data_IF_792296947689
#
_entry.id   IF_792296947689
#
_cell.length_a   1.000
_cell.length_b   1.000
_cell.length_c   1.000
_cell.angle_alpha   90.00
_cell.angle_beta   90.00
_cell.angle_gamma   90.00
#
_symmetry.space_group_name_H-M   'P 1'
#
loop_
_entity.id
_entity.type
_entity.pdbx_description
1 polymer ?
#
# COMPACT_ATOMS: atom_id res chain seq x y z
N UNK A 1 41.52 -43.97 -20.54
CA UNK A 1 40.01 -44.62 -19.87
C UNK A 1 38.71 -43.64 -20.58
N UNK A 2 38.33 -44.15 -21.92
CA UNK A 2 37.44 -43.80 -22.44
C UNK A 2 36.13 -43.75 -21.66
N UNK A 3 35.20 -43.21 -21.24
CA UNK A 3 33.80 -43.26 -20.50
C UNK A 3 33.19 -42.90 -22.34
N UNK A 4 32.45 -44.03 -22.28
CA UNK A 4 31.45 -44.55 -23.62
C UNK A 4 30.06 -44.42 -22.92
N UNK A 5 28.89 -43.99 -22.77
CA UNK A 5 27.97 -44.04 -22.67
C UNK A 5 26.91 -44.76 -23.41
N UNK A 6 25.96 -45.62 -23.57
CA UNK A 6 25.17 -46.12 -24.40
C UNK A 6 24.19 -44.86 -25.05
N UNK A 7 24.50 -44.77 -26.66
CA UNK A 7 24.08 -43.56 -27.80
C UNK A 7 22.75 -44.42 -28.05
N UNK A 8 21.51 -44.03 -27.55
CA UNK A 8 19.91 -45.21 -27.88
C UNK A 8 20.44 -44.47 -29.85
N UNK A 9 19.54 -45.20 -30.20
CA UNK A 9 19.75 -45.42 -31.74
C UNK A 9 18.31 -44.17 -32.07
N UNK A 10 18.34 -43.21 -31.99
CA UNK A 10 17.33 -42.44 -32.65
C UNK A 10 16.71 -42.72 -33.85
N UNK A 11 15.43 -42.77 -34.50
CA UNK A 11 14.71 -43.25 -35.43
C UNK A 11 14.98 -42.30 -36.65
N UNK A 12 15.36 -42.69 -37.95
CA UNK A 12 15.69 -41.76 -39.30
C UNK A 12 14.24 -40.28 -39.20
N UNK A 13 13.22 -41.09 -38.79
CA UNK A 13 11.82 -40.14 -38.97
C UNK A 13 11.69 -39.26 -37.88
N UNK A 14 12.55 -39.45 -36.50
CA UNK A 14 12.25 -38.59 -35.01
C UNK A 14 12.78 -36.94 -35.67
N UNK A 15 11.80 -36.35 -36.00
CA UNK A 15 12.17 -34.63 -35.74
C UNK A 15 12.29 -34.26 -34.59
N UNK A 16 13.45 -33.97 -34.24
CA UNK A 16 13.47 -33.09 -32.59
C UNK A 16 12.08 -31.68 -32.30
N UNK A 17 12.10 -32.46 -31.43
CA UNK A 17 11.42 -31.03 -30.92
C UNK A 17 11.97 -29.83 -31.26
N UNK A 18 11.21 -28.63 -31.99
CA UNK A 18 11.54 -27.59 -31.94
C UNK A 18 12.07 -26.79 -30.97
N UNK A 19 11.46 -27.34 -29.50
CA UNK A 19 11.45 -26.41 -28.48
C UNK A 19 13.00 -26.86 -28.14
N UNK A 20 13.95 -27.33 -28.42
CA UNK A 20 15.41 -28.06 -27.88
C UNK A 20 16.12 -27.38 -28.64
N UNK A 21 15.86 -26.28 -30.15
CA UNK A 21 17.08 -25.56 -30.72
C UNK A 21 17.40 -24.33 -30.18
N UNK A 22 18.57 -24.27 -29.61
CA UNK A 22 19.22 -22.81 -29.18
C UNK A 22 18.70 -21.71 -29.71
N UNK A 23 17.55 -21.28 -30.01
CA UNK A 23 17.49 -20.37 -30.21
C UNK A 23 16.35 -19.59 -28.67
N UNK A 24 16.45 -18.72 -27.79
CA UNK A 24 15.89 -18.08 -26.79
C UNK A 24 14.95 -17.52 -27.42
N UNK A 25 14.37 -17.15 -28.38
CA UNK A 25 13.33 -15.59 -29.15
C UNK A 25 12.14 -17.12 -29.92
N UNK A 26 12.05 -18.41 -30.07
CA UNK A 26 11.56 -18.92 -30.46
C UNK A 26 10.63 -19.47 -29.09
N UNK A 27 11.36 -19.29 -27.97
CA UNK A 27 10.52 -20.13 -26.78
C UNK A 27 9.05 -19.27 -26.27
N UNK A 28 8.61 -18.11 -26.72
CA UNK A 28 7.62 -17.24 -26.50
C UNK A 28 7.29 -17.79 -27.40
N UNK A 29 7.05 -18.06 -28.96
CA UNK A 29 6.30 -18.58 -29.20
C UNK A 29 5.82 -20.04 -29.46
N UNK A 30 6.48 -20.53 -28.60
CA UNK A 30 6.24 -21.65 -28.77
C UNK A 30 5.24 -21.99 -27.20
N UNK A 31 5.75 -21.70 -26.49
CA UNK A 31 4.63 -21.42 -25.08
C UNK A 31 3.43 -21.07 -25.30
N UNK A 32 3.35 -19.74 -26.34
CA UNK A 32 1.69 -18.99 -26.91
C UNK A 32 1.15 -20.36 -27.28
N UNK A 33 1.87 -21.05 -28.52
CA UNK A 33 1.31 -22.48 -29.10
C UNK A 33 1.13 -23.60 -28.41
N UNK A 34 1.78 -23.56 -27.13
CA UNK A 34 1.51 -24.94 -26.32
C UNK A 34 0.27 -24.55 -24.68
N UNK A 35 0.09 -22.87 -24.87
CA UNK A 35 -0.87 -22.84 -24.00
C UNK A 35 -1.91 -22.57 -24.76
N UNK A 36 -2.18 -22.36 -26.32
CA UNK A 36 -3.07 -22.27 -27.12
C UNK A 36 -3.88 -23.47 -27.34
N UNK A 37 -2.71 -24.37 -27.76
CA UNK A 37 -3.60 -25.65 -27.67
C UNK A 37 -3.86 -26.34 -26.41
N UNK A 38 -3.34 -26.32 -25.42
CA UNK A 38 -4.04 -26.49 -24.12
C UNK A 38 -5.61 -25.70 -23.53
N UNK A 39 -5.35 -24.73 -24.05
CA UNK A 39 -6.69 -24.06 -23.84
C UNK A 39 -7.88 -24.56 -24.95
N UNK A 40 -7.22 -25.01 -26.00
CA UNK A 40 -8.66 -25.78 -26.83
C UNK A 40 -8.83 -27.04 -26.37
N UNK A 41 -7.76 -27.96 -25.88
CA UNK A 41 -7.95 -29.07 -25.15
C UNK A 41 -8.69 -29.34 -23.69
N UNK A 42 -9.02 -27.97 -23.10
CA UNK A 42 -9.59 -27.95 -22.21
C UNK A 42 -11.19 -27.65 -22.05
N UNK A 43 -11.44 -28.15 -20.59
CA UNK A 43 -13.08 -27.95 -20.97
C UNK A 43 -13.78 -27.21 -21.03
N UNK A 44 -14.62 -26.34 -21.91
CA UNK A 44 -15.49 -25.22 -21.74
C UNK A 44 -15.63 -24.55 -20.55
N UNK A 45 -15.51 -25.53 -19.22
CA UNK A 45 -15.79 -24.83 -18.34
C UNK A 45 -14.54 -23.97 -17.55
N UNK A 46 -13.30 -24.95 -18.07
CA UNK A 46 -12.44 -25.07 -17.68
C UNK A 46 -11.06 -23.31 -18.68
N UNK A 47 -11.89 -23.25 -19.68
CA UNK A 47 -11.50 -22.09 -20.63
C UNK A 47 -12.32 -21.07 -20.18
N UNK A 48 -13.87 -21.00 -19.46
CA UNK A 48 -14.51 -19.51 -18.91
C UNK A 48 -13.81 -19.31 -17.66
N UNK A 49 -13.15 -20.45 -16.80
CA UNK A 49 -12.61 -20.47 -15.78
C UNK A 49 -11.14 -19.60 -16.17
N UNK A 50 -10.30 -19.85 -17.12
CA UNK A 50 -9.27 -18.99 -17.50
C UNK A 50 -9.29 -18.26 -18.07
N UNK A 51 -10.48 -18.05 -18.79
CA UNK A 51 -10.69 -16.54 -19.18
C UNK A 51 -11.40 -15.55 -18.14
N UNK A 52 -11.99 -15.91 -16.99
CA UNK A 52 -12.03 -15.71 -15.90
C UNK A 52 -10.89 -15.43 -14.83
N UNK A 53 -9.62 -16.06 -15.29
CA UNK A 53 -8.54 -15.23 -14.76
C UNK A 53 -8.17 -14.20 -14.81
N UNK A 54 -8.64 -13.36 -14.50
CA UNK A 54 -8.07 -12.21 -14.09
C UNK A 54 -7.80 -10.94 -15.11
N UNK A 55 -8.84 -10.68 -15.63
CA UNK A 55 -8.43 -9.24 -16.27
C UNK A 55 -7.80 -8.30 -14.73
N UNK A 56 -6.39 -7.89 -15.45
CA UNK A 56 -5.60 -7.03 -14.81
C UNK A 56 -6.59 -5.87 -14.10
N UNK A 57 -6.23 -5.97 -12.21
CA UNK A 57 -6.81 -4.47 -12.01
C UNK A 57 -5.99 -3.52 -12.50
N UNK A 58 -7.05 -2.53 -13.45
CA UNK A 58 -6.13 -1.49 -13.82
C UNK A 58 -6.69 0.32 -13.29
N UNK A 59 -7.95 -0.26 -12.50
CA UNK A 59 -8.60 0.65 -12.32
C UNK A 59 -9.15 0.91 -10.94
N UNK A 60 -8.94 2.27 -9.99
CA UNK A 60 -9.98 2.01 -8.50
C UNK A 60 -11.03 1.66 -8.59
N UNK A 61 -11.84 1.23 -9.57
CA UNK A 61 -12.83 1.12 -9.76
C UNK A 61 -13.03 -0.64 -9.39
N UNK A 62 -12.16 -1.11 -10.26
CA UNK A 62 -11.91 -2.94 -9.89
C UNK A 62 -11.67 -3.13 -8.67
N UNK A 63 -10.89 -2.29 -7.86
CA UNK A 63 -10.52 -2.72 -6.76
C UNK A 63 -11.68 -2.45 -5.63
N UNK A 64 -12.56 -1.39 -5.70
CA UNK A 64 -13.69 -1.62 -5.13
C UNK A 64 -14.58 -2.39 -5.43
N UNK A 65 -14.62 -2.80 -6.23
CA UNK A 65 -15.43 -4.10 -6.83
C UNK A 65 -15.11 -5.07 -6.22
N UNK A 66 -13.55 -5.77 -5.96
CA UNK A 66 -13.35 -6.68 -5.48
C UNK A 66 -13.07 -6.71 -4.22
N UNK A 67 -12.96 -5.60 -3.84
CA UNK A 67 -12.98 -5.30 -2.22
C UNK A 67 -14.38 -5.87 -1.86
N UNK A 68 -15.03 -4.75 -2.53
CA UNK A 68 -16.82 -5.03 -1.72
C UNK A 68 -16.91 -6.59 -1.68
N UNK A 69 -16.85 -7.42 -2.83
CA UNK A 69 -17.02 -8.77 -2.65
C UNK A 69 -16.32 -9.46 -1.60
N UNK A 70 -15.04 -9.17 -1.29
CA UNK A 70 -14.80 -9.83 -0.10
C UNK A 70 -15.14 -9.06 0.88
N UNK A 71 -15.61 -7.70 1.23
CA UNK A 71 -15.91 -7.46 2.56
C UNK A 71 -17.20 -7.68 2.77
N UNK A 72 -18.48 -8.49 1.90
CA UNK A 72 -19.63 -8.78 1.95
C UNK A 72 -19.72 -10.19 2.61
N UNK A 73 -18.51 -10.71 2.65
CA UNK A 73 -18.49 -12.12 2.81
C UNK A 73 -17.95 -12.13 5.26
N UNK A 74 -17.18 -11.07 4.96
CA UNK A 74 -16.65 -10.51 6.57
C UNK A 74 -17.83 -10.72 7.54
N UNK A 75 -17.53 -10.90 8.69
CA UNK A 75 -18.90 -9.90 9.95
C UNK A 75 -18.60 -8.31 9.76
N UNK A 76 -20.32 -8.37 9.96
CA UNK A 76 -20.27 -6.57 9.44
C UNK A 76 -19.78 -5.89 10.66
N UNK A 77 -18.48 -4.92 10.26
CA UNK A 77 -17.59 -3.93 11.05
C UNK A 77 -18.70 -3.02 11.60
N UNK A 78 -20.01 -2.54 11.20
CA UNK A 78 -20.97 -1.95 11.87
C UNK A 78 -20.72 -2.35 13.39
N UNK A 79 -21.65 -3.46 13.34
CA UNK A 79 -21.49 -4.70 14.25
C UNK A 79 -21.22 -5.21 15.16
N UNK A 80 -19.92 -5.72 14.90
CA UNK A 80 -18.50 -5.81 15.20
C UNK A 80 -17.69 -5.92 14.64
N UNK A 81 -16.91 -4.54 15.16
CA UNK A 81 -15.79 -4.12 14.25
C UNK A 81 -14.58 -5.37 14.69
N UNK A 82 -14.30 -5.01 15.44
CA UNK A 82 -12.80 -6.59 16.03
C UNK A 82 -13.37 -7.76 15.04
N UNK A 83 -14.72 -8.28 14.80
CA UNK A 83 -14.59 -9.72 14.66
C UNK A 83 -14.06 -9.45 13.20
N UNK A 84 -14.82 -8.32 12.31
CA UNK A 84 -14.72 -7.96 11.30
C UNK A 84 -13.49 -7.90 10.74
N UNK A 85 -12.34 -7.11 11.41
CA UNK A 85 -10.59 -6.75 11.65
C UNK A 85 -9.85 -8.14 11.47
N UNK A 86 -10.74 -8.75 12.70
CA UNK A 86 -9.84 -10.00 12.89
C UNK A 86 -9.84 -11.26 11.41
N UNK A 87 -11.32 -11.19 11.31
CA UNK A 87 -11.63 -11.93 9.75
C UNK A 87 -10.41 -11.49 8.83
N UNK A 88 -10.71 -10.30 8.98
CA UNK A 88 -9.80 -9.40 7.79
C UNK A 88 -8.48 -9.58 7.62
N UNK A 89 -7.75 -9.15 8.45
CA UNK A 89 -6.22 -10.15 9.09
C UNK A 89 -6.30 -11.33 8.52
N UNK A 90 -6.78 -12.29 9.14
CA UNK A 90 -6.81 -14.15 8.79
C UNK A 90 -6.92 -14.01 7.40
N UNK A 91 -8.00 -13.35 6.70
CA UNK A 91 -7.98 -13.60 5.35
C UNK A 91 -6.33 -12.79 4.66
N UNK A 92 -6.04 -11.42 4.80
CA UNK A 92 -5.22 -10.80 4.41
C UNK A 92 -3.66 -11.93 4.54
N UNK A 93 -3.47 -12.89 6.05
CA UNK A 93 -2.41 -13.87 6.37
C UNK A 93 -2.28 -14.97 5.53
N UNK A 94 -3.74 -15.62 4.95
CA UNK A 94 -3.64 -16.98 3.93
C UNK A 94 -3.82 -16.78 2.48
N UNK A 95 -4.50 -15.01 2.33
CA UNK A 95 -4.29 -15.25 0.87
C UNK A 95 -2.63 -14.25 0.03
N UNK A 96 -2.13 -13.41 0.92
CA UNK A 96 -1.01 -12.36 0.49
C UNK A 96 0.21 -12.80 1.70
N UNK A 97 0.07 -13.04 2.41
CA UNK A 97 0.43 -12.97 3.86
C UNK A 97 1.27 -11.71 4.24
N UNK A 98 1.01 -11.71 5.43
CA UNK A 98 1.07 -10.03 6.18
C UNK A 98 2.09 -10.60 7.05
N UNK A 99 2.59 -11.13 7.61
CA UNK A 99 3.24 -11.72 8.57
C UNK A 99 5.12 -11.29 8.80
N UNK A 100 5.32 -10.82 8.06
CA UNK A 100 6.88 -10.58 7.82
C UNK A 100 7.18 -8.95 8.09
N UNK A 101 8.00 -9.16 9.08
CA UNK A 101 8.49 -7.63 9.73
C UNK A 101 9.15 -6.91 8.67
N UNK A 102 9.26 -5.87 8.33
CA UNK A 102 9.86 -5.18 7.87
C UNK A 102 11.22 -4.76 8.23
N UNK A 103 12.55 -4.38 7.58
CA UNK A 103 13.80 -4.02 8.38
C UNK A 103 14.05 -2.19 8.64
N UNK A 104 14.28 -2.87 9.64
CA UNK A 104 14.65 -0.79 10.50
C UNK A 104 15.89 -1.10 10.53
N UNK A 105 16.86 -0.19 10.58
CA UNK A 105 18.01 -0.35 10.76
C UNK A 105 18.43 0.09 12.65
N UNK A 106 17.51 0.84 13.12
CA UNK A 106 17.57 1.44 14.26
C UNK A 106 17.13 0.48 15.02
N UNK A 107 17.16 0.43 16.37
CA UNK A 107 16.82 -0.47 17.58
C UNK A 107 15.94 0.06 18.18
N UNK A 108 15.11 0.04 19.50
CA UNK A 108 14.35 -0.03 20.43
C UNK A 108 13.03 0.13 20.23
N UNK A 109 12.24 0.69 20.98
CA UNK A 109 10.43 0.63 20.90
C UNK A 109 10.14 0.64 19.86
N UNK A 110 10.26 1.92 19.26
CA UNK A 110 10.01 2.76 17.58
C UNK A 110 10.39 0.85 16.45
N UNK A 111 11.55 1.00 16.33
CA UNK A 111 11.70 -0.40 15.77
C UNK A 111 10.76 -1.67 15.64
N UNK A 112 11.05 -1.84 17.15
CA UNK A 112 9.71 -2.82 17.29
C UNK A 112 8.55 -2.59 16.95
N UNK A 113 7.69 -1.19 17.13
CA UNK A 113 6.15 -0.99 17.09
C UNK A 113 6.28 -0.96 15.05
N UNK A 114 7.27 -0.44 14.37
CA UNK A 114 7.19 -0.27 13.05
C UNK A 114 7.02 -1.60 12.74
N UNK A 115 8.13 -2.29 13.33
CA UNK A 115 8.00 -4.03 12.37
C UNK A 115 6.66 -4.64 12.88
N UNK A 116 5.98 -4.89 14.01
CA UNK A 116 4.22 -4.89 14.27
C UNK A 116 3.72 -4.24 13.93
N UNK A 117 3.74 -3.09 13.57
CA UNK A 117 2.64 -2.17 12.45
C UNK A 117 2.88 -3.11 10.86
N UNK A 118 4.20 -2.93 10.37
CA UNK A 118 4.68 -3.69 9.05
C UNK A 118 4.00 -5.48 9.03
N UNK A 119 3.51 -5.90 9.68
CA UNK A 119 2.63 -7.27 9.72
C UNK A 119 1.44 -6.92 9.58
N UNK A 120 1.41 -6.06 9.41
CA UNK A 120 -0.32 -5.74 8.82
C UNK A 120 -0.49 -5.63 7.32
N UNK A 121 0.65 -5.49 6.93
CA UNK A 121 0.81 -5.30 4.83
C UNK A 121 1.11 -6.16 4.50
N UNK A 122 0.67 -6.61 2.97
CA UNK A 122 1.03 -7.70 2.03
C UNK A 122 2.84 -7.65 2.18
N UNK A 123 3.00 -9.27 2.25
CA UNK A 123 5.05 -9.23 2.45
C UNK A 123 5.72 -8.72 1.14
N UNK A 124 4.74 -8.77 0.29
CA UNK A 124 5.74 -8.29 -1.41
C UNK A 124 5.82 -6.95 -0.90
N UNK A 125 5.25 -6.23 -0.26
CA UNK A 125 5.05 -4.65 -0.14
C UNK A 125 6.31 -4.22 1.12
N UNK A 126 6.35 -5.14 2.02
CA UNK A 126 7.50 -5.48 3.03
C UNK A 126 8.85 -5.22 2.31
N UNK A 127 8.72 -6.46 1.34
CA UNK A 127 9.81 -6.47 0.84
C UNK A 127 10.38 -5.31 -0.01
N UNK A 128 9.28 -5.24 -1.11
CA UNK A 128 9.47 -4.06 -2.14
C UNK A 128 10.42 -2.33 -0.82
N UNK A 129 9.51 -2.32 0.14
CA UNK A 129 10.38 -1.17 1.24
C UNK A 129 11.55 -1.66 1.86
N UNK A 130 11.68 -3.12 2.17
CA UNK A 130 12.97 -3.37 2.47
C UNK A 130 14.10 -3.26 1.15
N UNK A 131 13.99 -3.24 -0.09
CA UNK A 131 14.98 -2.98 -0.57
C UNK A 131 14.74 -1.87 -1.16
N UNK A 132 14.18 -0.95 -0.75
CA UNK A 132 13.67 0.55 -1.16
C UNK A 132 15.21 1.48 -0.68
N UNK A 133 15.60 1.32 0.38
CA UNK A 133 16.90 1.69 1.64
C UNK A 133 16.47 1.59 2.91
N UNK A 134 17.76 2.05 3.23
CA UNK A 134 17.43 1.89 4.63
C UNK A 134 16.17 3.42 5.46
N UNK A 135 15.70 2.28 6.65
CA UNK A 135 15.04 3.04 7.19
C UNK A 135 15.11 2.86 8.87
N UNK A 136 14.89 4.12 9.24
CA UNK A 136 15.39 4.39 10.71
C UNK A 136 13.89 4.51 11.84
N UNK A 137 13.93 4.44 13.07
CA UNK A 137 12.41 4.20 13.63
C UNK A 137 12.96 4.97 14.94
N UNK A 138 12.04 6.08 15.68
CA UNK A 138 12.79 6.79 16.70
C UNK A 138 11.01 6.55 17.63
N UNK A 139 10.79 6.39 19.13
CA UNK A 139 9.59 6.37 19.64
C UNK A 139 9.37 7.49 20.78
N UNK A 140 8.84 8.49 20.76
CA UNK A 140 8.57 9.42 21.79
C UNK A 140 6.73 9.12 22.36
N UNK A 141 6.46 9.02 23.89
CA UNK A 141 5.45 9.54 24.25
C UNK A 141 4.30 10.04 24.18
N UNK A 142 4.71 11.49 23.81
CA UNK A 142 3.86 12.42 23.24
C UNK A 142 4.22 12.80 22.22
N UNK A 143 5.14 12.52 21.07
CA UNK A 143 4.93 12.85 19.76
C UNK A 143 4.14 12.90 18.84
N UNK A 144 4.58 14.23 17.91
CA UNK A 144 3.50 13.91 17.11
C UNK A 144 3.99 13.32 16.01
N UNK A 145 3.51 12.07 15.42
CA UNK A 145 4.02 11.12 14.40
C UNK A 145 4.68 11.90 13.00
N UNK A 146 5.06 11.23 12.58
CA UNK A 146 5.76 11.91 11.35
C UNK A 146 6.49 10.65 10.26
N UNK A 147 6.95 11.16 9.60
CA UNK A 147 7.46 10.33 8.17
C UNK A 147 8.21 11.93 7.38
N UNK A 148 9.50 10.78 7.16
CA UNK A 148 10.71 11.69 6.40
C UNK A 148 10.77 10.19 5.02
N UNK A 149 11.07 10.42 3.84
CA UNK A 149 11.96 10.06 2.86
C UNK A 149 12.56 10.88 1.83
N UNK A 150 13.76 10.96 1.65
CA UNK A 150 14.61 11.60 1.02
C UNK A 150 14.98 10.64 -0.21
N UNK A 151 14.35 10.73 -1.16
CA UNK A 151 13.95 10.04 -2.82
C UNK A 151 15.61 10.50 -3.32
N UNK A 152 15.96 11.54 -3.25
CA UNK A 152 17.20 12.35 -3.84
C UNK A 152 18.36 11.77 -3.41
N UNK A 153 19.41 12.28 -4.44
CA UNK A 153 20.96 11.58 -4.08
C UNK A 153 21.13 12.82 -3.45
N UNK A 154 22.02 13.45 -2.40
CA UNK A 154 22.60 14.26 -1.58
C UNK A 154 23.22 15.04 -2.90
N UNK A 155 23.31 16.55 -2.93
CA UNK A 155 23.99 17.86 -3.47
C UNK A 155 25.43 17.44 -3.46
N UNK A 156 26.19 17.68 -4.47
CA UNK A 156 27.59 17.65 -4.61
C UNK A 156 28.53 18.31 -3.27
N UNK A 157 28.78 17.51 -2.23
CA UNK A 157 29.13 17.89 -0.78
C UNK A 157 28.80 18.47 0.27
N UNK A 158 27.39 17.81 -0.09
CA UNK A 158 26.31 17.73 1.24
C UNK A 158 26.46 16.66 1.71
N UNK A 159 26.46 16.12 2.84
CA UNK A 159 26.70 14.79 3.47
C UNK A 159 25.38 14.65 4.33
N UNK A 160 25.09 15.78 4.65
CA UNK A 160 23.85 15.83 5.69
C UNK A 160 22.32 16.65 5.64
N UNK A 161 21.48 16.31 6.43
CA UNK A 161 20.74 17.30 6.13
C UNK A 161 19.64 17.04 7.49
N UNK A 162 18.98 18.14 7.84
CA UNK A 162 18.57 18.76 9.02
C UNK A 162 17.22 17.90 9.07
N UNK A 163 16.46 17.22 10.12
CA UNK A 163 15.31 16.71 10.50
C UNK A 163 14.89 17.58 11.65
N UNK A 164 13.84 18.06 11.64
CA UNK A 164 13.10 18.93 12.94
C UNK A 164 12.81 17.87 14.38
N UNK A 165 12.79 18.13 15.22
CA UNK A 165 12.86 17.01 16.46
C UNK A 165 13.72 15.31 16.64
N UNK A 166 14.68 15.74 15.31
CA UNK A 166 15.72 14.69 15.18
C UNK A 166 17.60 15.43 15.67
N UNK A 167 17.29 16.15 14.38
CA UNK A 167 18.85 16.91 14.15
C UNK A 167 19.24 16.72 12.53
N UNK A 168 20.28 17.00 13.06
CA UNK A 168 21.57 16.55 11.70
C UNK A 168 21.31 14.79 11.24
N UNK A 169 20.98 14.57 10.29
CA UNK A 169 21.24 13.10 9.53
C UNK A 169 22.29 12.77 8.39
N UNK A 170 22.65 11.91 8.36
CA UNK A 170 23.36 11.72 6.96
C UNK A 170 22.32 11.43 5.59
N UNK A 171 22.50 12.02 4.81
CA UNK A 171 22.20 11.62 3.36
C UNK A 171 21.82 11.03 2.59
N UNK A 172 21.44 9.86 2.33
CA UNK A 172 21.22 8.70 1.61
C UNK A 172 20.15 8.73 0.90
N UNK A 173 20.66 8.36 -0.85
CA UNK A 173 19.04 8.40 -1.48
C UNK A 173 18.22 7.07 -0.57
N UNK A 174 16.83 7.33 -0.52
CA UNK A 174 15.90 6.60 -0.01
C UNK A 174 15.61 6.60 1.30
N UNK A 175 16.72 7.27 2.04
CA UNK A 175 16.71 6.89 3.69
C UNK A 175 15.25 7.36 4.44
N UNK A 176 14.88 6.54 4.89
CA UNK A 176 13.68 6.59 5.60
C UNK A 176 13.63 7.06 7.01
N UNK A 177 13.38 7.98 7.28
CA UNK A 177 12.77 8.02 9.20
C UNK A 177 11.50 8.50 9.55
N UNK A 178 11.17 7.60 10.67
CA UNK A 178 9.83 7.76 10.94
C UNK A 178 9.78 7.74 12.57
N UNK A 179 9.26 8.43 13.11
CA UNK A 179 8.91 8.82 14.05
C UNK A 179 7.26 8.70 14.76
N UNK A 180 7.38 7.61 15.53
CA UNK A 180 6.22 7.05 15.98
C UNK A 180 5.72 7.19 17.61
N UNK A 181 4.36 7.60 18.06
CA UNK A 181 3.70 7.40 19.33
C UNK A 181 4.13 6.13 20.06
N UNK A 182 4.20 6.50 21.28
CA UNK A 182 4.95 4.68 21.78
C UNK A 182 3.76 4.53 22.20
N UNK A 183 3.72 2.91 22.39
CA UNK A 183 2.30 2.19 22.05
C UNK A 183 1.34 2.31 21.22
N UNK A 184 1.53 2.94 20.06
CA UNK A 184 0.54 3.76 19.38
C UNK A 184 0.50 2.58 18.16
N UNK A 185 0.42 1.55 17.72
CA UNK A 185 0.24 0.63 16.48
C UNK A 185 -0.65 1.67 15.14
N UNK A 186 -1.75 2.40 15.92
CA UNK A 186 -2.43 2.92 14.61
C UNK A 186 -1.33 4.09 14.37
N UNK A 187 -0.65 4.46 14.60
CA UNK A 187 -0.03 5.69 14.15
C UNK A 187 1.27 5.23 13.80
N UNK A 188 2.04 3.83 13.83
CA UNK A 188 2.39 2.86 13.60
C UNK A 188 2.32 2.59 11.84
N UNK A 189 1.07 2.00 11.66
CA UNK A 189 0.42 2.06 10.67
C UNK A 189 0.59 2.94 9.42
N UNK A 190 0.04 4.01 10.08
CA UNK A 190 0.16 5.22 9.61
C UNK A 190 1.49 5.91 8.72
N UNK A 191 2.28 5.96 9.95
CA UNK A 191 3.95 6.17 9.44
C UNK A 191 4.31 5.37 8.78
N UNK A 192 4.32 3.91 8.83
CA UNK A 192 4.94 2.74 7.72
C UNK A 192 3.96 3.01 6.47
N UNK A 193 2.57 3.59 6.17
CA UNK A 193 2.57 4.03 4.91
C UNK A 193 2.50 5.07 4.30
N UNK A 194 2.83 6.20 4.84
CA UNK A 194 3.98 7.31 4.10
C UNK A 194 5.31 6.48 3.85
N UNK A 195 5.69 5.62 4.30
CA UNK A 195 7.04 4.98 3.61
C UNK A 195 6.65 4.17 2.47
N UNK A 196 5.51 3.26 2.48
CA UNK A 196 4.79 2.56 1.63
C UNK A 196 4.55 3.62 0.41
N UNK A 197 4.55 4.48 0.69
CA UNK A 197 3.83 5.68 -0.48
C UNK A 197 5.33 6.09 -1.64
N UNK A 198 6.03 5.83 -0.58
CA UNK A 198 7.64 6.73 -1.90
C UNK A 198 7.87 5.55 -1.84
N UNK A 199 7.91 4.33 -1.65
CA UNK A 199 8.63 2.74 -1.69
C UNK A 199 7.80 2.60 -2.70
N UNK A 200 6.61 2.57 -3.21
CA UNK A 200 5.22 1.91 -3.89
C UNK A 200 4.40 3.05 -4.38
N UNK A 201 5.16 4.13 -5.52
CA UNK A 201 4.36 4.62 -6.34
C UNK A 201 2.71 4.99 -6.79
N UNK A 202 2.94 3.51 -7.50
CA UNK A 202 2.05 3.00 -8.02
C UNK A 202 0.55 2.93 -7.51
N UNK A 203 0.99 2.34 -5.94
CA UNK A 203 0.17 2.06 -4.63
C UNK A 203 -0.65 3.51 -4.74
N UNK A 204 0.57 4.03 -4.62
CA UNK A 204 -0.16 5.56 -4.12
C UNK A 204 -1.04 6.46 -5.16
N UNK A 205 -0.48 6.47 -6.05
CA UNK A 205 -0.99 6.69 -7.29
C UNK A 205 -2.91 6.53 -7.73
N UNK A 206 -3.26 5.06 -7.00
CA UNK A 206 -4.48 4.41 -7.38
C UNK A 206 -5.52 5.57 -5.76
N UNK A 207 -4.64 5.66 -4.79
CA UNK A 207 -5.27 6.61 -3.93
C UNK A 207 -5.54 7.99 -4.17
N UNK A 208 -3.98 8.34 -5.13
CA UNK A 208 -4.40 9.55 -5.48
C UNK A 208 -5.39 9.64 -6.39
N UNK A 209 -5.80 9.16 -7.24
CA UNK A 209 -6.73 8.75 -8.22
C UNK A 209 -8.07 8.61 -7.85
N UNK A 210 -8.38 7.80 -6.86
CA UNK A 210 -9.93 8.09 -6.17
C UNK A 210 -10.04 9.31 -5.37
N UNK A 211 -8.80 9.72 -4.79
CA UNK A 211 -9.08 11.63 -4.26
C UNK A 211 -9.47 12.14 -5.10
N UNK A 212 -8.77 12.16 -6.39
CA UNK A 212 -9.12 13.24 -7.16
C UNK A 212 -10.30 13.40 -7.98
N UNK A 213 -11.24 11.76 -8.38
CA UNK A 213 -12.25 11.92 -8.49
C UNK A 213 -13.64 11.67 -7.58
N UNK A 214 -13.12 12.06 -6.27
CA UNK A 214 -13.67 12.30 -5.22
C UNK A 214 -14.44 13.87 -5.25
N UNK A 215 -13.37 14.58 -5.40
CA UNK A 215 -12.86 15.87 -5.02
C UNK A 215 -12.95 16.82 -6.14
N UNK A 216 -13.25 15.86 -7.24
CA UNK A 216 -13.12 16.77 -8.49
C UNK A 216 -14.97 17.96 -8.37
N UNK A 217 -14.19 19.28 -8.28
CA UNK A 217 -14.96 20.61 -7.94
C UNK A 217 -15.02 20.91 -6.99
N UNK A 218 -14.83 19.97 -5.75
CA UNK A 218 -15.07 20.83 -4.50
C UNK A 218 -14.44 21.86 -4.27
N UNK A 219 -14.24 22.72 -3.33
CA UNK A 219 -13.61 23.86 -3.04
C UNK A 219 -12.77 23.39 -2.04
N UNK A 220 -11.40 23.91 -2.16
CA UNK A 220 -10.03 23.92 -1.32
C UNK A 220 -10.84 24.49 0.01
N UNK A 221 -10.50 24.04 1.55
CA UNK A 221 -10.89 24.97 2.86
C UNK A 221 -10.12 24.85 3.39
N UNK A 222 -9.53 25.45 4.57
CA UNK A 222 -8.89 25.55 5.80
C UNK A 222 -9.19 24.44 6.87
N UNK A 223 -8.52 23.53 7.13
CA UNK A 223 -8.76 22.67 8.14
C UNK A 223 -8.58 23.19 9.48
N UNK A 224 -7.94 24.66 9.38
CA UNK A 224 -8.06 25.26 11.04
C UNK A 224 -9.68 25.81 10.85
N UNK A 225 -9.98 26.06 9.95
CA UNK A 225 -12.21 26.84 9.94
C UNK A 225 -12.93 25.58 10.21
N UNK A 226 -12.55 24.50 9.22
CA UNK A 226 -13.43 23.15 10.05
C UNK A 226 -13.26 22.96 10.84
N UNK A 227 -12.00 22.40 11.45
CA UNK A 227 -11.80 22.16 12.74
C UNK A 227 -11.19 22.93 13.83
N UNK A 228 -12.17 23.69 14.17
CA UNK A 228 -11.26 24.99 15.03
C UNK A 228 -10.71 24.32 16.77
N UNK A 229 -9.83 24.78 17.33
CA UNK A 229 -8.56 24.62 18.26
C UNK A 229 -8.37 23.49 17.85
N UNK A 230 -7.91 22.72 16.82
CA UNK A 230 -7.35 21.36 16.45
C UNK A 230 -5.65 21.75 16.41
N UNK A 231 -5.42 22.73 16.52
CA UNK A 231 -3.96 23.11 16.03
C UNK A 231 -3.40 23.35 14.75
N UNK A 232 -4.45 23.07 14.06
CA UNK A 232 -4.24 23.33 12.55
C UNK A 232 -3.64 24.95 12.08
N UNK A 233 -2.54 24.80 11.42
CA UNK A 233 -1.99 26.08 10.71
C UNK A 233 -3.11 26.55 9.78
N UNK A 234 -3.12 28.06 9.19
CA UNK A 234 -3.79 28.92 8.47
C UNK A 234 -3.35 28.43 6.62
N UNK A 235 -2.14 27.55 6.60
CA UNK A 235 -1.82 27.16 5.27
C UNK A 235 -1.96 25.63 5.18
N UNK A 236 -2.88 24.99 6.30
CA UNK A 236 -3.26 23.64 6.14
C UNK A 236 -4.51 23.33 5.28
N UNK A 237 -4.55 22.79 4.16
CA UNK A 237 -5.79 23.40 3.57
C UNK A 237 -6.22 22.04 3.12
N UNK A 238 -7.38 21.91 2.53
CA UNK A 238 -8.19 20.04 2.41
C UNK A 238 -9.19 20.07 1.52
N UNK A 239 -9.20 19.08 0.77
CA UNK A 239 -10.86 19.13 0.22
C UNK A 239 -11.58 18.05 0.98
N UNK A 240 -12.56 18.53 1.90
CA UNK A 240 -13.07 17.66 2.72
C UNK A 240 -14.05 16.27 2.29
N UNK A 241 -14.44 16.32 1.03
CA UNK A 241 -15.16 15.38 0.41
C UNK A 241 -16.33 14.71 2.03
N UNK A 242 -16.56 13.39 1.88
CA UNK A 242 -17.33 12.31 2.57
C UNK A 242 -16.52 12.18 3.37
N UNK A 243 -15.04 12.43 3.61
CA UNK A 243 -13.95 11.76 4.47
C UNK A 243 -14.62 11.59 6.05
N UNK A 244 -14.53 10.38 6.68
CA UNK A 244 -14.38 10.97 8.00
C UNK A 244 -13.93 11.91 9.14
N UNK A 245 -12.31 12.03 8.78
CA UNK A 245 -11.80 13.42 9.29
C UNK A 245 -11.53 13.82 7.84
N UNK A 246 -11.77 15.24 8.26
CA UNK A 246 -11.33 16.34 7.36
C UNK A 246 -9.54 16.25 6.88
N UNK A 247 -9.21 16.18 7.51
CA UNK A 247 -7.23 15.78 7.13
C UNK A 247 -6.75 14.85 6.35
N UNK A 248 -7.68 13.92 6.45
CA UNK A 248 -7.67 12.79 5.16
C UNK A 248 -7.94 13.12 3.83
N UNK A 249 -8.47 14.50 3.44
CA UNK A 249 -8.39 14.97 2.22
C UNK A 249 -7.38 16.47 2.23
N UNK A 250 -6.84 16.62 2.86
CA UNK A 250 -5.57 17.55 3.06
C UNK A 250 -3.91 17.42 1.74
N UNK A 251 -4.62 18.38 1.24
CA UNK A 251 -3.39 18.62 -0.24
C UNK A 251 -2.30 19.47 -0.05
N UNK A 252 -0.79 19.03 -0.23
CA UNK A 252 0.23 20.09 -0.35
C UNK A 252 0.51 20.43 -1.54
N UNK A 253 0.30 21.70 -1.68
CA UNK A 253 0.19 22.73 -2.89
C UNK A 253 1.15 24.02 -2.44
N UNK A 254 1.89 24.29 -3.55
CA UNK A 254 2.67 24.76 -3.06
C UNK A 254 1.68 26.51 -3.47
N UNK A 255 1.23 27.75 -2.54
CA UNK A 255 0.23 28.30 -3.41
C UNK A 255 -1.40 27.95 -3.50
N UNK A 256 -1.57 27.34 -2.62
CA UNK A 256 -3.20 26.79 -2.52
C UNK A 256 -3.62 27.99 -1.64
N UNK A 257 -4.81 28.40 -2.08
CA UNK A 257 -6.10 29.71 -0.64
C UNK A 257 -7.11 28.48 -0.80
N UNK A 258 -7.09 29.31 0.41
CA UNK A 258 -9.20 28.91 0.82
C UNK A 258 -10.00 29.29 -0.46
N UNK A 259 -10.81 28.87 -1.05
CA UNK A 259 -11.56 29.24 -2.13
C UNK A 259 -11.50 28.76 -3.79
N UNK A 260 -10.03 28.36 -3.93
CA UNK A 260 -9.36 28.20 -5.06
C UNK A 260 -10.49 26.63 -5.33
N UNK A 261 -11.22 26.66 -6.31
CA UNK A 261 -11.44 25.36 -7.32
C UNK A 261 -10.92 24.78 -8.76
N UNK A 262 -9.83 25.73 -9.37
CA UNK A 262 -9.22 25.46 -10.48
C UNK A 262 -7.90 25.51 -10.18
N UNK A 263 -7.21 24.17 -9.53
CA UNK A 263 -6.04 24.63 -8.96
C UNK A 263 -5.50 23.16 -9.52
N UNK A 264 -4.02 22.97 -9.67
CA UNK A 264 -3.74 21.95 -9.60
C UNK A 264 -3.37 21.11 -8.55
N UNK A 265 -3.53 19.63 -9.15
CA UNK A 265 -3.60 18.65 -7.84
C UNK A 265 -2.63 18.69 -7.23
N UNK A 266 -2.10 19.14 -6.39
CA UNK A 266 -1.16 18.38 -4.82
C UNK A 266 -0.43 17.46 -4.55
N UNK A 267 -1.60 16.30 -4.17
CA UNK A 267 -1.67 15.08 -3.78
C UNK A 267 -1.80 15.23 -2.02
N UNK A 268 -2.44 14.16 -1.97
CA UNK A 268 -3.24 14.11 -0.61
C UNK A 268 -2.19 13.03 -0.05
N UNK A 269 -1.49 13.07 0.82
CA UNK A 269 -0.57 11.99 0.95
C UNK A 269 -1.33 11.61 2.43
N UNK A 270 -2.26 12.73 2.73
CA UNK A 270 -2.88 11.29 3.99
C UNK A 270 -4.23 10.24 3.72
N UNK A 271 -4.66 10.67 2.40
CA UNK A 271 -5.65 9.91 1.98
C UNK A 271 -5.10 8.48 2.08
N UNK A 272 -3.87 7.60 1.74
CA UNK A 272 -3.20 6.55 1.50
C UNK A 272 -3.62 5.98 3.29
N UNK A 273 -2.41 6.70 4.13
CA UNK A 273 -2.29 6.19 5.49
C UNK A 273 -3.20 6.51 6.43
N UNK A 274 -4.22 7.53 6.02
CA UNK A 274 -5.25 7.39 7.16
C UNK A 274 -6.40 6.43 6.56
N UNK A 275 -6.39 6.02 5.47
CA UNK A 275 -7.14 4.35 4.78
C UNK A 275 -6.90 3.23 5.56
N UNK A 276 -5.40 3.49 5.46
CA UNK A 276 -4.56 2.00 6.26
C UNK A 276 -4.50 2.19 7.73
N UNK A 277 -4.68 3.04 8.74
CA UNK A 277 -4.84 3.21 10.15
C UNK A 277 -6.54 2.87 10.31
N UNK A 278 -7.37 3.25 9.55
CA UNK A 278 -8.62 2.87 10.04
C UNK A 278 -8.62 1.40 9.57
N UNK A 279 -8.75 0.74 8.71
CA UNK A 279 -8.85 -0.56 8.69
C UNK A 279 -8.14 -1.44 9.16
N UNK A 280 -6.46 -1.33 9.26
CA UNK A 280 -5.26 -1.38 9.65
C UNK A 280 -5.12 -1.40 10.73
N UNK A 281 -5.09 -0.26 11.33
CA UNK A 281 -4.51 0.32 12.44
C UNK A 281 -5.44 0.02 14.03
N UNK A 282 -6.87 -0.40 13.74
CA UNK A 282 -7.97 0.20 14.82
C UNK A 282 -7.33 -0.38 16.33
N UNK A 283 -6.66 -1.73 16.43
CA UNK A 283 -7.20 -2.54 17.69
C UNK A 283 -4.95 -3.32 18.17
N UNK A 284 -5.42 -2.94 19.38
CA UNK A 284 -3.47 -3.31 19.68
C UNK A 284 -3.05 -1.83 19.79
N UNK A 285 -2.97 -1.70 21.48
CA UNK A 285 -2.09 -0.53 22.11
C UNK A 285 -2.60 0.91 22.22
N UNK A 286 -3.55 1.31 20.87
CA UNK A 286 -3.60 2.53 21.44
C UNK A 286 -4.35 3.01 22.59
N UNK A 287 -4.13 4.42 23.09
CA UNK A 287 -4.45 5.15 24.30
C UNK A 287 -5.75 5.86 24.39
N UNK A 288 -6.59 5.53 23.41
CA UNK A 288 -7.89 6.18 22.71
C UNK A 288 -8.11 4.67 21.74
N UNK A 289 -8.40 3.75 22.27
CA UNK A 289 -8.80 2.44 22.01
C UNK A 289 -10.14 2.72 21.38
N UNK A 290 -10.99 3.51 21.70
CA UNK A 290 -12.26 3.50 21.06
C UNK A 290 -12.71 4.40 20.03
N UNK A 291 -11.34 5.40 19.98
CA UNK A 291 -11.46 6.42 18.58
C UNK A 291 -11.06 5.59 17.97
N UNK A 292 -9.85 4.88 17.71
CA UNK A 292 -9.46 4.02 16.51
C UNK A 292 -10.41 2.87 16.43
N UNK A 293 -10.89 2.26 17.15
CA UNK A 293 -12.66 1.27 16.85
C UNK A 293 -13.56 2.44 16.30
N UNK A 294 -13.90 3.54 16.44
CA UNK A 294 -14.78 4.54 16.31
C UNK A 294 -14.44 4.98 14.75
N UNK A 295 -13.27 5.34 14.48
CA UNK A 295 -12.19 5.39 12.93
C UNK A 295 -12.87 4.34 11.80
N UNK A 296 -12.24 3.14 12.41
CA UNK A 296 -12.83 2.15 11.42
C UNK A 296 -14.63 1.83 11.34
N UNK A 297 -15.16 1.56 12.14
CA UNK A 297 -16.73 1.93 11.90
C UNK A 297 -17.40 2.99 11.42
N UNK A 298 -16.97 4.00 11.51
CA UNK A 298 -16.72 5.26 10.71
C UNK A 298 -16.39 5.01 9.05
N UNK A 299 -15.15 4.95 8.95
CA UNK A 299 -14.88 4.08 7.54
C UNK A 299 -15.74 3.28 7.37
N UNK A 300 -16.18 2.25 7.80
CA UNK A 300 -17.02 0.81 6.64
C UNK A 300 -18.45 1.53 6.54
N UNK A 301 -18.85 2.17 7.34
CA UNK A 301 -20.56 2.68 7.41
C UNK A 301 -20.63 4.15 6.87
N UNK A 302 -20.00 4.97 6.76
CA UNK A 302 -19.86 6.73 6.11
C UNK A 302 -18.94 6.78 5.30
N UNK A 303 -18.33 5.96 4.94
CA UNK A 303 -16.85 6.01 3.47
C UNK A 303 -16.75 4.55 3.64
N UNK A 304 -17.80 3.64 2.83
CA UNK A 304 -18.00 2.44 2.30
C UNK A 304 -16.87 2.05 1.28
N UNK A 305 -16.86 2.76 0.20
CA UNK A 305 -16.03 2.83 -1.16
C UNK A 305 -14.94 2.63 -0.64
N UNK A 306 -14.20 4.09 0.36
CA UNK A 306 -12.75 3.85 1.00
C UNK A 306 -12.41 2.48 1.81
N UNK A 307 -13.23 2.08 2.47
CA UNK A 307 -13.11 0.90 2.92
C UNK A 307 -12.82 -0.50 2.07
N UNK A 308 -14.42 -0.29 1.21
CA UNK A 308 -13.77 -1.19 0.10
C UNK A 308 -12.54 -1.35 -0.66
N UNK A 309 -12.12 -0.39 -1.20
CA UNK A 309 -11.01 -0.13 -2.22
C UNK A 309 -9.86 -0.49 -1.25
N UNK A 310 -9.50 -0.71 0.11
CA UNK A 310 -8.42 -0.89 0.80
C UNK A 310 -8.10 -2.05 1.18
N UNK A 311 -9.27 -2.61 1.30
CA UNK A 311 -9.71 -4.23 0.99
C UNK A 311 -9.20 -4.93 -0.39
N UNK A 312 -9.25 -4.15 -1.16
CA UNK A 312 -9.27 -4.73 -2.98
C UNK A 312 -7.47 -4.53 -2.88
N UNK A 313 -6.97 -3.46 -2.61
CA UNK A 313 -5.50 -2.69 -2.94
C UNK A 313 -5.07 -4.35 -1.89
N UNK A 314 -5.01 -4.18 -1.01
CA UNK A 314 -4.24 -5.15 0.11
C UNK A 314 -4.23 -6.71 -0.49
N UNK A 315 -5.64 -7.18 -0.84
CA UNK A 315 -5.67 -8.31 -1.47
C UNK A 315 -4.96 -8.42 -3.34
N UNK A 316 -5.28 -7.66 -3.65
CA UNK A 316 -5.02 -7.91 -5.63
C UNK A 316 -3.85 -6.80 -5.70
N UNK A 317 -3.66 -5.60 -5.26
CA UNK A 317 -2.29 -4.77 -5.84
C UNK A 317 -0.83 -5.76 -5.75
N UNK A 318 -0.22 -5.61 -6.37
CA UNK A 318 1.11 -6.10 -6.69
C UNK A 318 2.43 -4.81 -6.84
N UNK A 319 3.40 -5.31 -6.14
CA UNK A 319 4.59 -3.64 -6.86
C UNK A 319 5.40 -4.63 -8.07
#
# INVERSE_FOLDING_TARGET
MQRGGPTANIPPEAQPDPGWGNDPRQWQHVLRDVQAKKAEAANPTIRDAVQSLVEPFTSVADYIKAGRAITETLPDGAADPMACHTALLRLLESEVGILKPCKVASLGTGAALVRKASQRFPNSWTKAVDQFGPLYVQARKKARGFHITIRQEPPDGVLNYYVPDIGFLRWEKNIGHIMVRMNDIGNAVHEYAHRLQSALPGLDNLFQQLHASRVSGDPVLSLKDIVPSSGYDEGELTRQDTYTNPYQGKEYVIGLRPGDTDVPYGGALEVMTMAFESVLGPFDGHWRSEDSIRAFRDMYRKDREMFDFVVGVLRYWKP
#
